data_IF_796325048801
#
_entry.id   IF_796325048801
#
_cell.length_a   1.000
_cell.length_b   1.000
_cell.length_c   1.000
_cell.angle_alpha   90.00
_cell.angle_beta   90.00
_cell.angle_gamma   90.00
#
_symmetry.space_group_name_H-M   'P 1'
#
loop_
_entity.id
_entity.type
_entity.pdbx_description
1 polymer ?
#
# COMPACT_ATOMS: atom_id res chain seq x y z
N UNK A 1 24.14 2.02 -11.13
CA UNK A 1 23.33 2.40 -9.54
C UNK A 1 23.17 0.96 -8.81
N UNK A 2 23.07 -0.42 -9.83
CA UNK A 2 22.66 -1.51 -8.77
C UNK A 2 23.69 -2.09 -8.04
N UNK A 3 24.96 -1.89 -8.67
CA UNK A 3 26.14 -2.27 -7.60
C UNK A 3 25.83 -1.40 -5.93
N UNK A 4 25.76 -0.02 -6.30
CA UNK A 4 26.00 0.32 -5.18
C UNK A 4 24.48 0.00 -3.98
N UNK A 5 23.65 -0.30 -4.41
CA UNK A 5 22.22 -0.82 -3.96
C UNK A 5 22.36 -2.52 -3.61
N UNK A 6 23.21 -3.14 -3.93
CA UNK A 6 23.61 -4.39 -3.67
C UNK A 6 24.57 -4.29 -2.53
N UNK A 7 25.78 -3.23 -2.72
CA UNK A 7 26.16 -3.14 -1.49
C UNK A 7 26.35 -2.38 -0.15
N UNK A 8 25.06 -1.23 -0.35
CA UNK A 8 24.74 -0.42 0.57
C UNK A 8 24.21 -1.19 1.91
N UNK A 9 23.25 -2.57 1.81
CA UNK A 9 22.82 -3.11 3.41
C UNK A 9 24.08 -3.68 4.16
N UNK A 10 25.20 -3.87 3.26
CA UNK A 10 26.46 -4.58 3.94
C UNK A 10 27.20 -3.01 4.39
N UNK A 11 26.84 -2.15 3.53
CA UNK A 11 28.30 -1.02 4.18
C UNK A 11 27.24 -0.29 5.48
N UNK A 12 26.27 -0.45 5.51
CA UNK A 12 25.22 0.31 6.67
C UNK A 12 25.33 -0.86 7.87
N UNK A 13 25.05 -2.11 7.70
CA UNK A 13 24.88 -2.89 8.78
C UNK A 13 26.49 -2.72 9.47
N UNK A 14 27.50 -2.87 8.27
CA UNK A 14 28.98 -2.87 8.97
C UNK A 14 28.78 -1.00 10.33
N UNK A 15 28.82 -0.21 9.46
CA UNK A 15 28.57 1.23 10.11
C UNK A 15 27.86 1.00 11.03
N UNK A 16 26.01 0.42 11.35
CA UNK A 16 25.62 0.25 12.69
C UNK A 16 26.08 -0.62 13.96
N UNK A 17 26.85 -2.12 13.22
CA UNK A 17 27.16 -2.78 14.46
C UNK A 17 29.01 -2.49 14.74
N UNK A 18 30.03 -1.91 14.28
CA UNK A 18 30.81 -0.85 14.50
C UNK A 18 30.91 0.56 14.50
N UNK A 19 30.25 1.11 14.51
CA UNK A 19 30.44 2.33 14.40
C UNK A 19 29.83 3.52 15.49
N UNK A 20 29.98 4.47 15.49
CA UNK A 20 29.62 5.36 16.86
C UNK A 20 28.32 5.45 16.85
N UNK A 21 27.88 6.07 18.16
CA UNK A 21 26.40 6.44 18.72
C UNK A 21 26.22 7.15 17.39
N UNK A 22 26.90 8.78 17.22
CA UNK A 22 26.49 9.46 15.79
C UNK A 22 26.31 9.41 14.36
N UNK A 23 27.18 8.29 14.13
CA UNK A 23 27.10 7.96 13.04
C UNK A 23 25.61 6.94 12.72
N UNK A 24 25.32 6.21 13.66
CA UNK A 24 24.00 5.37 14.31
C UNK A 24 22.64 6.69 13.75
N UNK A 25 22.82 7.54 14.43
CA UNK A 25 21.69 8.34 14.85
C UNK A 25 21.66 9.38 13.54
N UNK A 26 22.92 9.80 12.60
CA UNK A 26 23.13 10.15 11.30
C UNK A 26 22.12 8.96 10.21
N UNK A 27 22.68 7.96 10.47
CA UNK A 27 21.53 6.68 9.48
C UNK A 27 20.13 7.01 9.68
N UNK A 28 19.81 6.84 10.85
CA UNK A 28 18.72 6.60 11.64
C UNK A 28 17.98 8.02 10.87
N UNK A 29 18.04 9.22 11.29
CA UNK A 29 17.62 10.91 10.43
C UNK A 29 17.50 10.88 9.21
N UNK A 30 18.65 10.13 8.22
CA UNK A 30 18.34 10.09 6.97
C UNK A 30 17.50 9.47 6.10
N UNK A 31 17.46 8.35 7.12
CA UNK A 31 16.18 7.27 6.86
C UNK A 31 14.91 8.16 6.83
N UNK A 32 14.77 9.00 8.34
CA UNK A 32 13.22 9.13 8.46
C UNK A 32 13.39 10.06 7.58
N UNK A 33 14.22 11.30 7.26
CA UNK A 33 14.23 12.24 6.33
C UNK A 33 13.33 11.73 5.31
N UNK A 34 13.92 10.66 4.32
CA UNK A 34 14.10 10.03 3.32
C UNK A 34 12.11 9.42 3.47
N UNK A 35 11.65 8.69 4.05
CA UNK A 35 10.58 8.21 4.72
C UNK A 35 9.65 9.12 4.97
N UNK A 36 9.57 10.87 5.81
CA UNK A 36 8.96 11.79 5.61
C UNK A 36 8.72 12.55 4.94
N UNK A 37 9.44 12.67 3.89
CA UNK A 37 9.66 13.25 2.60
C UNK A 37 8.41 12.60 1.78
N UNK A 38 8.64 11.01 1.71
CA UNK A 38 7.58 10.27 1.07
C UNK A 38 6.11 10.52 1.77
N UNK A 39 6.03 10.69 2.71
CA UNK A 39 5.10 10.49 3.66
C UNK A 39 4.47 12.03 3.46
N UNK A 40 4.88 12.93 3.23
CA UNK A 40 4.38 14.57 3.49
C UNK A 40 3.61 14.77 2.22
N UNK A 41 4.22 14.43 1.11
CA UNK A 41 3.54 15.04 -0.38
C UNK A 41 2.22 14.48 -0.53
N UNK A 42 1.39 14.53 0.46
CA UNK A 42 -0.38 14.26 0.21
C UNK A 42 -0.72 15.56 -0.03
N UNK A 43 -0.39 16.45 -0.26
CA UNK A 43 -1.02 17.80 -0.72
C UNK A 43 -1.02 17.67 -2.50
N UNK A 44 -2.22 17.04 -3.20
CA UNK A 44 -2.04 17.01 -4.90
C UNK A 44 -1.72 18.09 -5.35
N UNK A 45 -0.53 18.52 -5.33
CA UNK A 45 0.46 19.51 -6.40
C UNK A 45 0.65 18.82 -7.74
N UNK A 46 -0.19 18.61 -8.63
CA UNK A 46 0.47 18.11 -9.98
C UNK A 46 1.29 17.81 -10.35
N UNK A 47 2.60 17.85 -9.58
CA UNK A 47 3.84 18.43 -10.57
C UNK A 47 5.38 17.55 -10.73
N UNK A 48 4.51 16.26 -10.20
CA UNK A 48 5.88 15.70 -10.11
C UNK A 48 5.96 14.02 -10.57
N UNK A 49 5.76 13.63 -12.66
CA UNK A 49 6.24 12.38 -12.25
C UNK A 49 7.26 12.21 -13.17
N UNK A 50 8.11 13.19 -12.99
CA UNK A 50 9.64 12.91 -13.17
C UNK A 50 10.35 12.84 -11.90
N UNK A 51 10.04 13.32 -11.31
CA UNK A 51 10.87 13.53 -10.06
C UNK A 51 10.57 12.46 -8.80
N UNK A 52 8.77 11.51 -9.31
CA UNK A 52 8.38 10.95 -8.59
C UNK A 52 9.17 9.33 -8.48
N UNK A 53 9.52 9.47 -9.69
CA UNK A 53 10.63 7.74 -10.19
C UNK A 53 11.66 7.98 -9.62
N UNK A 54 12.53 8.82 -9.47
CA UNK A 54 13.95 8.91 -8.26
C UNK A 54 13.55 8.75 -6.90
N UNK A 55 12.30 9.58 -6.34
CA UNK A 55 11.70 9.18 -5.01
C UNK A 55 11.40 7.83 -4.66
N UNK A 56 10.45 7.25 -5.79
CA UNK A 56 10.45 5.86 -5.47
C UNK A 56 11.51 5.07 -5.27
N UNK A 57 12.25 4.91 -6.31
CA UNK A 57 13.95 4.11 -6.56
C UNK A 57 14.40 4.70 -5.31
N UNK A 58 14.64 5.75 -4.18
CA UNK A 58 15.12 5.81 -3.09
C UNK A 58 14.85 5.01 -1.70
N UNK A 59 13.23 5.33 -2.65
CA UNK A 59 12.15 4.90 -1.18
C UNK A 59 11.96 3.35 -0.83
N UNK A 60 12.29 2.40 -2.20
CA UNK A 60 12.55 1.55 -2.40
C UNK A 60 13.62 0.73 -2.21
N UNK A 61 14.94 1.30 -2.01
CA UNK A 61 16.38 1.23 -1.39
C UNK A 61 16.22 1.18 0.23
N UNK A 62 15.83 2.87 0.62
CA UNK A 62 15.42 2.17 1.66
C UNK A 62 14.53 1.26 2.80
N UNK A 63 14.00 0.30 2.32
CA UNK A 63 13.08 -0.34 1.95
C UNK A 63 13.60 -1.88 2.36
N UNK A 64 14.31 -2.03 1.12
CA UNK A 64 15.39 -3.11 1.14
C UNK A 64 16.41 -3.25 1.94
N UNK A 65 17.28 -1.90 2.10
CA UNK A 65 17.85 -1.70 3.57
C UNK A 65 17.52 -2.27 4.63
N UNK A 66 16.06 -2.03 4.99
CA UNK A 66 15.46 -2.24 6.13
C UNK A 66 14.65 -3.65 6.06
N UNK A 67 14.45 -4.31 5.36
CA UNK A 67 14.21 -5.88 4.80
C UNK A 67 15.61 -6.37 5.35
N UNK A 68 16.95 -6.06 4.95
CA UNK A 68 18.35 -6.71 5.25
C UNK A 68 18.46 -6.74 6.30
N UNK A 69 18.62 -5.81 7.13
CA UNK A 69 18.58 -5.73 8.59
C UNK A 69 17.65 -5.96 9.09
N UNK A 70 16.58 -5.89 9.14
CA UNK A 70 15.84 -7.36 9.64
C UNK A 70 15.28 -8.36 9.73
N UNK A 71 16.27 -9.23 8.17
CA UNK A 71 16.66 -9.91 8.21
C UNK A 71 17.55 -10.34 8.89
N UNK A 72 18.78 -9.93 9.13
CA UNK A 72 20.10 -10.12 9.69
C UNK A 72 19.75 -10.30 11.17
N UNK A 73 19.47 -9.29 11.65
CA UNK A 73 18.81 -9.26 13.20
C UNK A 73 18.06 -10.86 13.81
N UNK A 74 16.57 -10.85 12.79
CA UNK A 74 15.79 -12.57 12.47
C UNK A 74 16.97 -13.97 12.46
N UNK A 75 18.15 -13.69 11.26
CA UNK A 75 19.02 -14.66 11.51
C UNK A 75 19.64 -15.15 12.83
N UNK A 76 20.61 -13.74 13.06
CA UNK A 76 21.19 -14.11 14.47
C UNK A 76 20.50 -14.49 15.41
N UNK A 77 19.61 -14.09 15.78
CA UNK A 77 18.14 -13.86 16.77
C UNK A 77 17.61 -15.94 16.86
N UNK A 78 17.75 -16.45 15.81
CA UNK A 78 17.50 -17.64 15.18
C UNK A 78 18.64 -18.80 15.58
N UNK A 79 19.87 -17.95 14.96
CA UNK A 79 21.39 -18.63 15.61
C UNK A 79 21.56 -19.10 17.28
N UNK A 80 21.15 -18.08 17.83
CA UNK A 80 21.01 -18.05 19.11
C UNK A 80 20.09 -18.96 19.91
N UNK A 81 19.07 -18.94 19.63
CA UNK A 81 18.17 -19.87 20.10
C UNK A 81 18.70 -21.50 19.97
N UNK A 82 18.80 -21.70 18.42
CA UNK A 82 19.48 -23.03 18.07
C UNK A 82 20.79 -23.22 19.18
N UNK A 83 21.12 -22.64 19.19
CA UNK A 83 22.82 -23.14 20.14
C UNK A 83 22.34 -23.17 21.34
N UNK A 84 21.12 -22.37 22.16
CA UNK A 84 20.22 -22.19 23.54
C UNK A 84 19.90 -23.84 23.45
N UNK A 85 19.38 -24.25 22.61
CA UNK A 85 18.26 -25.58 22.35
C UNK A 85 19.67 -26.60 22.37
N UNK A 86 20.82 -26.58 21.62
CA UNK A 86 21.96 -27.95 21.57
C UNK A 86 22.55 -27.59 23.12
N UNK A 87 22.64 -26.71 23.86
CA UNK A 87 23.25 -26.75 25.20
C UNK A 87 22.24 -27.37 26.01
N UNK A 88 21.51 -27.37 25.81
CA UNK A 88 20.12 -27.74 26.93
C UNK A 88 19.73 -29.39 26.55
N UNK A 89 19.84 -29.73 25.41
CA UNK A 89 19.58 -31.27 25.11
C UNK A 89 21.20 -32.02 25.06
N UNK A 90 22.33 -31.33 25.32
CA UNK A 90 23.22 -31.70 25.83
C UNK A 90 23.90 -32.31 27.41
N UNK A 91 22.87 -32.25 28.02
CA UNK A 91 23.43 -32.71 29.98
C UNK A 91 23.17 -34.09 29.90
N UNK A 92 24.27 -34.44 28.94
CA UNK A 92 24.19 -36.20 29.49
C UNK A 92 24.95 -36.76 28.39
N UNK A 93 26.70 -36.57 28.46
CA UNK A 93 27.27 -36.91 28.60
C UNK A 93 29.32 -36.39 28.19
N UNK A 94 29.85 -36.94 29.14
CA UNK A 94 31.73 -36.88 29.06
C UNK A 94 32.05 -35.67 28.86
N UNK A 95 32.76 -35.48 29.83
CA UNK A 95 34.02 -34.46 30.23
C UNK A 95 35.48 -35.06 29.29
N UNK A 96 35.45 -35.01 28.48
CA UNK A 96 37.32 -34.54 28.57
C UNK A 96 37.63 -33.73 27.06
N UNK A 97 38.03 -32.85 27.17
CA UNK A 97 39.63 -31.84 26.93
C UNK A 97 38.91 -31.05 25.53
N UNK A 98 38.68 -29.68 25.89
CA UNK A 98 39.07 -28.72 25.17
C UNK A 98 39.24 -27.52 25.57
N UNK A 99 39.80 -26.69 26.65
CA UNK A 99 39.93 -25.52 27.63
C UNK A 99 39.80 -24.45 26.77
N UNK A 100 40.23 -24.23 25.67
CA UNK A 100 40.56 -22.89 24.91
C UNK A 100 40.03 -22.53 24.03
N UNK A 101 38.90 -22.76 23.58
CA UNK A 101 37.41 -22.50 22.14
C UNK A 101 36.56 -21.96 22.79
N UNK A 102 36.09 -22.09 23.92
CA UNK A 102 34.46 -21.69 24.97
C UNK A 102 34.95 -20.04 25.33
N UNK A 103 35.87 -19.87 25.51
CA UNK A 103 36.11 -17.90 26.28
C UNK A 103 36.03 -17.26 24.81
N UNK A 104 36.23 -17.55 24.02
CA UNK A 104 36.59 -16.69 22.71
C UNK A 104 35.01 -16.77 22.21
N UNK A 105 34.16 -17.85 21.98
CA UNK A 105 33.13 -18.15 21.65
C UNK A 105 31.83 -17.24 22.86
N UNK A 106 31.54 -16.98 23.67
CA UNK A 106 31.11 -16.05 24.91
C UNK A 106 31.88 -14.44 24.15
N UNK A 107 32.43 -14.29 24.26
CA UNK A 107 32.86 -12.96 23.73
C UNK A 107 32.47 -12.80 22.53
N UNK A 108 32.90 -13.30 21.53
CA UNK A 108 32.07 -13.00 20.43
C UNK A 108 29.96 -13.20 20.21
N UNK A 109 29.47 -13.94 21.33
CA UNK A 109 28.05 -14.29 21.32
C UNK A 109 27.74 -12.59 21.73
N UNK A 110 28.38 -12.08 23.07
CA UNK A 110 28.06 -10.88 23.89
C UNK A 110 28.13 -9.80 22.88
N UNK A 111 29.01 -9.82 22.21
CA UNK A 111 29.68 -8.63 21.12
C UNK A 111 28.58 -8.44 20.21
N UNK A 112 28.05 -9.77 19.50
CA UNK A 112 26.78 -9.77 18.29
C UNK A 112 25.72 -9.83 18.86
N UNK A 113 24.94 -10.20 20.20
CA UNK A 113 23.90 -9.59 20.81
C UNK A 113 23.79 -7.90 21.28
N UNK A 114 25.51 -7.66 21.79
CA UNK A 114 25.12 -6.11 21.47
C UNK A 114 24.81 -5.09 20.15
N UNK A 115 25.62 -5.73 19.14
CA UNK A 115 25.34 -5.58 17.89
C UNK A 115 23.77 -5.82 16.85
N UNK A 116 23.39 -6.53 17.66
CA UNK A 116 21.65 -7.32 17.35
C UNK A 116 20.95 -6.00 18.13
N UNK A 117 21.26 -5.87 19.46
CA UNK A 117 20.66 -4.55 20.41
C UNK A 117 20.35 -3.48 19.38
N UNK A 118 21.54 -3.06 18.95
CA UNK A 118 21.95 -1.50 18.26
C UNK A 118 21.27 -1.47 16.67
N UNK A 119 21.44 -2.88 15.91
CA UNK A 119 20.10 -2.58 15.10
C UNK A 119 18.51 -2.97 15.26
N UNK A 120 18.65 -3.40 16.46
CA UNK A 120 16.88 -3.50 17.28
C UNK A 120 16.80 -1.83 17.31
N UNK A 121 16.94 -1.43 17.49
CA UNK A 121 17.40 0.15 18.10
C UNK A 121 16.88 1.08 17.29
N UNK A 122 17.90 0.65 16.32
CA UNK A 122 17.54 1.62 14.65
C UNK A 122 16.32 1.29 14.54
N UNK A 123 15.99 0.13 14.05
CA UNK A 123 14.45 -0.38 13.89
C UNK A 123 13.11 -0.30 14.46
N UNK A 124 13.50 -0.20 15.44
CA UNK A 124 12.60 0.46 16.69
C UNK A 124 11.89 1.76 16.69
N UNK A 125 13.47 2.79 15.74
CA UNK A 125 12.85 4.51 16.16
C UNK A 125 12.19 5.00 14.74
N UNK A 126 12.52 4.14 14.50
CA UNK A 126 11.39 4.16 12.94
C UNK A 126 9.58 4.23 13.12
N UNK A 127 9.10 5.47 12.95
CA UNK A 127 7.70 4.78 13.27
C UNK A 127 7.20 4.06 12.23
N UNK A 128 6.30 3.36 12.55
CA UNK A 128 5.32 2.39 11.46
C UNK A 128 4.51 2.86 10.92
N UNK A 129 3.82 4.79 11.03
CA UNK A 129 2.72 4.87 10.56
C UNK A 129 3.38 5.92 9.40
N UNK A 130 4.65 5.85 9.38
CA UNK A 130 5.16 6.43 8.47
C UNK A 130 6.08 5.54 7.50
N UNK A 131 6.46 4.34 7.56
CA UNK A 131 6.82 3.22 7.04
C UNK A 131 5.22 2.82 6.18
N UNK A 132 4.23 3.06 6.94
CA UNK A 132 3.02 2.42 6.17
C UNK A 132 2.40 3.81 4.98
N UNK A 133 2.84 4.82 5.27
CA UNK A 133 2.42 5.87 4.40
C UNK A 133 3.69 5.89 3.16
N UNK A 134 4.67 5.56 3.43
CA UNK A 134 5.91 5.71 2.37
C UNK A 134 5.44 4.58 1.83
N UNK A 135 5.29 3.15 2.05
CA UNK A 135 5.04 1.89 1.37
C UNK A 135 3.89 2.36 0.48
N UNK A 136 2.75 2.87 1.17
CA UNK A 136 1.63 2.68 0.45
C UNK A 136 1.66 3.86 -1.01
N UNK A 137 2.62 4.78 -1.43
CA UNK A 137 2.98 5.89 -2.07
C UNK A 137 3.61 4.39 -2.70
N UNK A 138 4.98 3.87 -2.64
CA UNK A 138 5.22 2.82 -3.35
C UNK A 138 4.26 1.78 -4.02
N UNK A 139 3.23 1.57 -4.08
CA UNK A 139 2.52 1.19 -4.37
C UNK A 139 2.69 -0.59 -3.46
N UNK A 140 3.72 -1.02 -2.88
CA UNK A 140 4.02 -1.55 -1.75
C UNK A 140 2.61 -2.51 -0.71
N UNK A 141 0.83 -2.19 -1.32
CA UNK A 141 0.30 -2.30 -0.71
C UNK A 141 0.52 -3.47 0.46
N UNK A 142 0.62 -4.78 0.43
CA UNK A 142 1.01 -5.54 1.36
C UNK A 142 1.76 -5.05 2.31
N UNK A 143 3.13 -4.79 2.63
CA UNK A 143 3.62 -3.86 3.15
C UNK A 143 3.37 -2.75 3.64
N UNK A 144 2.84 -1.95 3.44
CA UNK A 144 1.96 -0.89 4.09
C UNK A 144 0.91 -1.10 4.71
N UNK A 145 0.33 -2.42 4.41
CA UNK A 145 -1.12 -3.07 5.23
C UNK A 145 -0.04 -3.58 6.37
N UNK A 146 1.02 -4.46 6.25
CA UNK A 146 1.86 -5.07 7.66
C UNK A 146 2.27 -4.07 8.79
N UNK A 147 2.76 -2.77 8.17
CA UNK A 147 3.20 -1.75 9.30
C UNK A 147 1.92 -1.16 9.34
N UNK A 148 0.78 -1.03 9.11
CA UNK A 148 -0.34 -0.18 9.68
C UNK A 148 -1.21 -0.90 10.50
N UNK A 149 -0.87 -2.44 9.97
CA UNK A 149 -2.12 -3.05 11.16
C UNK A 149 -0.97 -3.38 12.38
N UNK A 150 0.00 -3.72 12.41
CA UNK A 150 1.29 -3.64 13.65
C UNK A 150 0.72 -1.82 14.40
N UNK A 151 0.71 -0.83 13.79
CA UNK A 151 0.58 0.01 14.52
C UNK A 151 -0.44 0.48 14.86
N UNK A 152 -1.99 -0.22 14.82
CA UNK A 152 -2.92 -0.49 14.76
C UNK A 152 -3.07 -0.89 15.93
N UNK A 153 -2.69 -2.57 16.03
CA UNK A 153 -2.67 -3.22 16.92
C UNK A 153 -1.83 -2.89 18.30
N UNK A 154 -0.88 -2.17 17.90
CA UNK A 154 -0.34 -1.39 19.44
C UNK A 154 -1.02 -0.09 20.01
N UNK A 155 -1.86 0.78 19.41
CA UNK A 155 -2.38 1.58 19.57
C UNK A 155 -4.06 1.52 19.89
N UNK A 156 -4.47 0.42 19.36
CA UNK A 156 -6.07 -0.32 19.71
C UNK A 156 -6.18 -1.81 20.65
N UNK A 157 -5.10 -2.11 20.39
CA UNK A 157 -4.79 -3.86 20.72
C UNK A 157 -5.61 -4.92 20.18
N UNK A 158 -6.23 -5.70 20.48
CA UNK A 158 -6.49 -7.14 19.14
C UNK A 158 -7.84 -7.27 19.74
N UNK A 159 -8.60 -7.62 18.65
CA UNK A 159 -9.85 -8.63 18.94
C UNK A 159 -9.88 -9.85 19.44
N UNK A 160 -8.44 -10.52 19.44
CA UNK A 160 -9.07 -11.71 20.33
C UNK A 160 -8.93 -11.55 22.04
N UNK A 161 -10.46 -12.87 22.34
CA UNK A 161 -10.78 -12.53 23.82
C UNK A 161 -9.39 -12.77 24.88
N UNK A 162 -8.78 -13.08 24.31
CA UNK A 162 -7.03 -13.10 25.27
C UNK A 162 -6.24 -11.78 25.11
N UNK A 163 -6.76 -10.78 24.21
CA UNK A 163 -5.75 -9.86 24.52
C UNK A 163 -6.12 -8.48 25.40
N UNK A 164 -4.90 -8.34 25.85
CA UNK A 164 -5.19 -7.28 27.00
C UNK A 164 -5.96 -5.62 27.15
N UNK A 165 -6.25 -5.18 25.23
CA UNK A 165 -7.40 -4.49 25.61
C UNK A 165 -7.85 -4.25 24.98
N UNK A 166 -8.99 -4.15 24.68
CA UNK A 166 -10.50 -4.03 23.87
C UNK A 166 -9.96 -3.26 22.87
N UNK A 167 -10.29 -4.00 21.41
CA UNK A 167 -10.02 -3.16 19.64
C UNK A 167 -11.20 -2.34 19.45
N UNK A 168 -11.18 -0.96 20.27
CA UNK A 168 -11.43 0.09 19.85
C UNK A 168 -10.68 0.58 18.61
N UNK A 169 -11.44 0.57 17.69
CA UNK A 169 -10.71 0.93 16.45
C UNK A 169 -11.18 2.75 16.07
N UNK A 170 -10.34 3.63 16.11
CA UNK A 170 -11.00 5.11 15.58
C UNK A 170 -11.31 4.93 13.76
N UNK A 171 -12.17 5.90 13.56
CA UNK A 171 -12.36 5.66 12.52
C UNK A 171 -11.94 6.10 11.02
N UNK A 172 -10.78 6.67 11.73
CA UNK A 172 -9.44 7.60 11.07
C UNK A 172 -8.85 6.48 10.40
N UNK A 173 -8.20 5.69 11.61
CA UNK A 173 -7.35 4.19 11.29
C UNK A 173 -8.07 3.15 10.15
N UNK A 174 -9.57 2.91 10.37
CA UNK A 174 -10.18 2.20 9.57
C UNK A 174 -10.21 2.40 8.21
N UNK A 175 -10.58 3.70 8.44
CA UNK A 175 -10.54 4.81 6.63
C UNK A 175 -9.40 4.28 6.12
N UNK A 176 -8.19 4.46 6.71
CA UNK A 176 -6.95 4.51 6.02
C UNK A 176 -6.81 2.49 5.78
N UNK A 177 -7.20 2.04 6.89
CA UNK A 177 -7.34 0.22 6.20
C UNK A 177 -8.04 -0.03 5.23
N UNK A 178 -8.95 0.44 4.95
CA UNK A 178 -9.92 0.45 3.95
C UNK A 178 -9.49 0.51 2.72
N UNK A 179 -8.98 2.08 2.50
CA UNK A 179 -7.95 2.46 1.56
C UNK A 179 -7.05 1.54 0.89
N UNK A 180 -6.13 1.13 1.92
CA UNK A 180 -5.44 -0.15 1.34
C UNK A 180 -5.65 -1.18 0.92
N UNK A 181 -6.71 -1.76 2.05
CA UNK A 181 -7.51 -3.23 1.62
C UNK A 181 -8.11 -2.91 -0.16
N UNK A 182 -8.14 -1.67 -0.20
CA UNK A 182 -8.89 -1.34 -1.67
C UNK A 182 -7.87 -1.26 -2.34
N UNK A 183 -6.60 -1.29 -2.36
CA UNK A 183 -5.69 -1.46 -3.47
C UNK A 183 -5.35 -2.46 -3.44
N UNK A 184 -5.66 -3.62 -2.88
CA UNK A 184 -5.02 -5.32 -2.92
C UNK A 184 -6.46 -5.39 -3.15
N UNK A 185 -7.81 -4.87 -3.40
CA UNK A 185 -8.28 -6.33 -4.42
C UNK A 185 -9.34 -6.84 -3.64
N UNK A 186 -8.90 -7.11 -2.30
CA UNK A 186 -9.55 -7.87 -1.60
C UNK A 186 -11.01 -7.21 -0.99
N UNK A 187 -12.32 -7.97 -1.39
CA UNK A 187 -13.44 -7.92 -0.85
C UNK A 187 -13.74 -8.00 0.08
N UNK A 188 -13.71 -9.15 1.32
CA UNK A 188 -14.29 -10.00 1.94
C UNK A 188 -12.94 -9.28 3.82
N UNK A 189 -12.24 -8.74 2.98
CA UNK A 189 -11.12 -8.05 4.02
C UNK A 189 -12.18 -6.75 4.08
N UNK A 190 -12.65 -6.03 3.47
CA UNK A 190 -13.04 -4.62 3.29
C UNK A 190 -14.34 -4.97 3.91
N UNK A 191 -15.05 -5.94 4.06
CA UNK A 191 -16.54 -6.15 4.44
C UNK A 191 -16.35 -6.31 6.30
N UNK A 192 -15.23 -7.45 6.47
CA UNK A 192 -14.62 -6.91 7.93
C UNK A 192 -14.23 -5.74 8.24
N UNK A 193 -13.69 -5.17 7.61
CA UNK A 193 -13.52 -3.41 7.84
C UNK A 193 -14.62 -2.91 8.28
N UNK A 194 -15.26 -2.71 7.60
CA UNK A 194 -16.65 -2.03 7.62
C UNK A 194 -17.43 -2.18 8.53
N UNK A 195 -17.41 -3.67 9.26
CA UNK A 195 -18.19 -3.85 10.45
C UNK A 195 -17.19 -3.33 11.76
N UNK A 196 -15.81 -2.92 11.36
CA UNK A 196 -15.33 -2.28 12.39
C UNK A 196 -15.79 -1.18 13.21
N UNK A 197 -16.41 -0.06 12.38
CA UNK A 197 -16.54 1.40 11.73
C UNK A 197 -18.25 1.31 12.94
N UNK A 198 -18.01 2.24 13.72
CA UNK A 198 -19.09 2.68 14.64
C UNK A 198 -20.85 2.87 13.56
N UNK A 199 -20.48 3.46 12.55
CA UNK A 199 -21.51 3.62 11.19
C UNK A 199 -20.84 3.16 10.48
N UNK A 200 -21.73 2.70 9.42
CA UNK A 200 -21.33 2.53 7.87
C UNK A 200 -21.91 3.20 6.87
N UNK A 201 -20.32 4.24 6.41
CA UNK A 201 -20.86 5.09 5.59
C UNK A 201 -21.60 4.38 3.80
N UNK A 202 -22.16 5.09 3.40
CA UNK A 202 -22.74 4.51 2.49
C UNK A 202 -21.97 5.08 1.42
N UNK A 203 -20.63 5.72 1.31
CA UNK A 203 -19.39 5.79 0.37
C UNK A 203 -18.42 4.46 0.38
N UNK A 204 -18.12 3.80 1.82
CA UNK A 204 -17.99 2.19 2.01
C UNK A 204 -18.54 1.18 1.36
N UNK A 205 -20.58 1.30 1.23
CA UNK A 205 -20.63 0.09 0.70
C UNK A 205 -20.73 0.22 -0.62
N UNK A 206 -20.19 1.38 -1.24
CA UNK A 206 -20.04 1.91 -2.74
C UNK A 206 -18.79 1.09 -2.71
N UNK A 207 -17.95 1.42 -2.46
CA UNK A 207 -16.77 1.47 -2.32
C UNK A 207 -16.20 -0.32 -2.35
N UNK A 208 -17.17 -0.97 -1.17
CA UNK A 208 -17.11 -2.21 -1.29
C UNK A 208 -17.77 -3.36 -2.24
N UNK A 209 -18.66 -2.72 -2.58
CA UNK A 209 -19.73 -3.74 -3.71
C UNK A 209 -18.68 -3.34 -5.07
N UNK A 210 -18.04 -1.76 -5.35
CA UNK A 210 -17.15 -1.93 -6.82
C UNK A 210 -16.17 -2.88 -6.72
N UNK A 211 -15.42 -3.14 -5.48
CA UNK A 211 -14.20 -4.11 -5.63
C UNK A 211 -14.69 -5.56 -5.43
N UNK A 212 -16.19 -6.14 -4.55
CA UNK A 212 -16.56 -7.12 -4.78
C UNK A 212 -16.68 -7.53 -6.24
N UNK A 213 -16.77 -6.13 -7.22
CA UNK A 213 -17.90 -6.68 -8.42
C UNK A 213 -19.39 -7.08 -8.66
N UNK A 214 -20.12 -6.25 -7.25
CA UNK A 214 -21.29 -6.23 -7.15
C UNK A 214 -21.58 -4.50 -8.52
N UNK A 215 -21.25 -4.97 -9.85
CA UNK A 215 -21.83 -3.62 -10.09
C UNK A 215 -23.55 -3.52 -10.90
N UNK A 216 -23.92 -4.56 -10.15
CA UNK A 216 -25.77 -4.22 -10.11
C UNK A 216 -25.91 -3.26 -9.16
N UNK A 217 -25.68 -3.62 -7.66
CA UNK A 217 -25.64 -2.36 -6.91
C UNK A 217 -25.14 -1.17 -7.01
N UNK A 218 -24.17 -1.25 -7.38
CA UNK A 218 -23.33 -0.16 -7.82
C UNK A 218 -23.97 0.71 -8.89
N UNK A 219 -24.32 0.07 -9.92
CA UNK A 219 -25.12 0.85 -10.81
C UNK A 219 -26.65 1.57 -10.11
N UNK A 220 -27.29 0.69 -9.31
CA UNK A 220 -28.74 1.38 -8.45
C UNK A 220 -28.21 2.70 -8.13
N UNK A 221 -26.61 2.54 -6.96
CA UNK A 221 -26.41 3.87 -6.90
C UNK A 221 -25.93 5.33 -7.63
N UNK A 222 -25.30 4.55 -8.86
CA UNK A 222 -24.81 5.44 -9.58
C UNK A 222 -26.28 6.64 -10.50
N UNK A 223 -27.22 5.44 -10.86
CA UNK A 223 -28.45 6.16 -11.26
C UNK A 223 -29.04 6.96 -10.38
N UNK A 224 -29.12 7.03 -9.14
CA UNK A 224 -29.27 7.69 -8.14
C UNK A 224 -28.81 8.72 -8.00
N UNK A 225 -27.47 8.61 -8.01
CA UNK A 225 -26.32 9.96 -8.03
C UNK A 225 -26.75 10.73 -9.36
N UNK A 226 -27.25 10.29 -10.12
CA UNK A 226 -27.50 10.70 -11.82
C UNK A 226 -28.90 11.84 -11.75
N UNK A 227 -29.89 11.26 -10.65
CA UNK A 227 -31.43 11.26 -10.42
C UNK A 227 -31.03 12.89 -10.24
N UNK A 228 -30.26 12.85 -8.78
CA UNK A 228 -29.65 13.73 -8.01
C UNK A 228 -28.89 15.18 -9.15
N UNK A 229 -27.79 14.75 -9.64
CA UNK A 229 -26.93 15.91 -10.58
C UNK A 229 -27.15 15.30 -11.83
N UNK A 230 -28.31 15.78 -12.80
CA UNK A 230 -28.04 15.09 -14.08
C UNK A 230 -27.43 16.11 -15.33
N UNK A 231 -26.74 16.67 -14.87
CA UNK A 231 -25.75 17.63 -15.42
C UNK A 231 -24.52 17.44 -15.29
N UNK A 232 -23.97 16.46 -14.35
CA UNK A 232 -22.43 16.10 -14.26
C UNK A 232 -22.29 15.06 -14.96
N UNK A 233 -21.24 15.47 -15.29
CA UNK A 233 -20.05 14.60 -16.44
C UNK A 233 -19.72 12.85 -15.83
N UNK A 234 -19.22 13.39 -14.60
CA UNK A 234 -18.35 12.37 -13.86
C UNK A 234 -19.66 11.19 -13.23
N UNK A 235 -20.75 11.66 -13.39
CA UNK A 235 -21.85 10.74 -12.95
C UNK A 235 -22.50 9.98 -13.86
N UNK A 236 -22.40 10.43 -15.31
CA UNK A 236 -23.01 9.90 -16.40
C UNK A 236 -21.46 8.85 -16.90
N UNK A 237 -20.46 9.22 -16.57
CA UNK A 237 -18.89 8.36 -16.65
C UNK A 237 -19.01 7.22 -15.66
N UNK A 238 -19.71 7.45 -14.17
CA UNK A 238 -19.85 6.49 -13.47
C UNK A 238 -20.60 4.99 -14.19
N UNK A 239 -22.11 5.45 -13.99
CA UNK A 239 -22.92 4.31 -15.27
C UNK A 239 -22.22 3.76 -15.80
N UNK A 240 -21.73 4.38 -17.29
CA UNK A 240 -21.13 3.65 -18.26
C UNK A 240 -19.97 3.22 -17.85
N UNK A 241 -19.34 3.24 -16.64
CA UNK A 241 -18.44 2.11 -16.18
C UNK A 241 -18.89 1.34 -15.24
N UNK A 242 -19.83 1.29 -14.74
CA UNK A 242 -21.01 0.15 -13.92
C UNK A 242 -21.05 -0.81 -15.73
N UNK A 243 -22.01 -0.02 -16.76
CA UNK A 243 -22.22 -0.47 -18.05
C UNK A 243 -21.49 -1.84 -18.51
N UNK A 244 -20.34 -1.14 -18.71
CA UNK A 244 -19.19 -1.76 -19.26
C UNK A 244 -18.46 -2.92 -18.38
N UNK A 245 -18.56 -3.04 -17.37
CA UNK A 245 -17.97 -3.90 -15.96
C UNK A 245 -19.04 -4.76 -16.21
N UNK A 246 -20.73 -4.84 -16.12
CA UNK A 246 -21.39 -5.78 -16.68
C UNK A 246 -21.72 -6.38 -17.70
N UNK A 247 -20.52 -6.09 -18.71
CA UNK A 247 -20.65 -6.44 -20.19
C UNK A 247 -22.26 -6.09 -21.16
N UNK A 248 -23.13 -4.97 -20.51
CA UNK A 248 -24.18 -4.64 -21.28
C UNK A 248 -23.45 -3.46 -22.29
N UNK A 249 -22.74 -4.02 -23.30
CA UNK A 249 -21.47 -3.59 -23.87
C UNK A 249 -22.95 -2.71 -24.90
N UNK A 250 -23.91 -3.19 -25.71
CA UNK A 250 -25.06 -2.19 -26.48
C UNK A 250 -25.59 -1.09 -25.92
N UNK A 251 -25.75 -1.08 -24.23
CA UNK A 251 -26.35 -0.13 -23.98
C UNK A 251 -25.40 0.71 -23.71
N UNK A 252 -24.35 0.85 -23.18
CA UNK A 252 -22.84 1.49 -23.51
C UNK A 252 -23.09 2.25 -24.77
N UNK A 253 -22.98 1.69 -25.75
CA UNK A 253 -22.50 2.43 -26.89
C UNK A 253 -23.60 3.53 -27.01
N UNK A 254 -25.19 3.19 -27.00
CA UNK A 254 -26.21 4.24 -27.26
C UNK A 254 -26.55 4.82 -26.27
N UNK A 255 -25.90 5.07 -24.80
CA UNK A 255 -25.58 5.67 -23.74
C UNK A 255 -24.61 7.00 -24.33
N UNK A 256 -22.99 6.59 -25.07
CA UNK A 256 -22.22 7.29 -25.26
C UNK A 256 -23.13 7.67 -26.64
N UNK A 257 -23.51 7.67 -27.45
CA UNK A 257 -24.06 8.37 -28.94
C UNK A 257 -25.23 9.11 -27.99
N UNK A 258 -25.76 8.94 -27.59
CA UNK A 258 -26.88 9.63 -26.62
C UNK A 258 -26.44 11.22 -25.69
N UNK A 259 -24.85 10.79 -25.52
CA UNK A 259 -24.33 11.57 -24.46
C UNK A 259 -23.43 12.77 -25.37
N UNK A 260 -22.77 11.85 -26.72
CA UNK A 260 -21.85 12.94 -27.34
C UNK A 260 -23.07 13.79 -28.10
N UNK A 261 -24.43 13.47 -28.07
CA UNK A 261 -25.33 14.58 -29.05
C UNK A 261 -25.78 15.65 -28.17
N UNK A 262 -25.71 15.30 -26.61
CA UNK A 262 -26.38 16.14 -25.74
C UNK A 262 -25.23 17.05 -24.79
N UNK A 263 -24.37 16.22 -25.06
CA UNK A 263 -22.81 17.05 -24.08
C UNK A 263 -21.82 17.03 -24.86
N UNK A 264 -21.63 17.81 -25.94
CA UNK A 264 -20.65 17.27 -27.05
C UNK A 264 -18.97 18.30 -26.12
N UNK A 265 -19.07 18.98 -25.01
CA UNK A 265 -18.12 19.06 -24.25
C UNK A 265 -17.17 18.41 -23.49
N UNK A 266 -17.42 17.19 -23.37
CA UNK A 266 -16.89 15.63 -23.10
C UNK A 266 -16.85 14.64 -23.68
N UNK A 267 -16.93 14.66 -25.29
CA UNK A 267 -16.86 13.44 -26.48
C UNK A 267 -16.05 12.69 -26.11
N UNK A 268 -14.81 13.19 -25.96
CA UNK A 268 -13.22 12.47 -25.88
C UNK A 268 -13.49 12.11 -24.69
N UNK A 269 -14.14 11.98 -23.38
CA UNK A 269 -13.88 11.18 -22.30
C UNK A 269 -15.45 9.99 -23.43
N UNK A 270 -16.30 10.46 -23.45
CA UNK A 270 -17.19 9.16 -24.20
C UNK A 270 -17.05 8.55 -25.18
N UNK A 271 -16.30 8.86 -25.91
CA UNK A 271 -15.30 8.21 -26.87
C UNK A 271 -14.68 7.38 -26.70
N UNK A 272 -13.90 7.76 -25.15
CA UNK A 272 -12.71 6.64 -24.86
C UNK A 272 -13.27 5.76 -24.06
N UNK A 273 -14.64 5.97 -23.71
CA UNK A 273 -15.10 4.28 -23.07
C UNK A 273 -15.68 3.89 -24.06
N UNK A 274 -16.73 4.42 -24.95
CA UNK A 274 -17.02 3.69 -26.32
C UNK A 274 -16.42 2.84 -27.03
N UNK A 275 -15.16 3.26 -27.14
CA UNK A 275 -13.91 2.49 -28.06
C UNK A 275 -13.77 0.83 -27.37
N UNK A 276 -13.90 1.05 -25.72
CA UNK A 276 -13.45 -0.30 -25.34
C UNK A 276 -15.24 -1.42 -25.56
N UNK A 277 -15.93 -0.48 -25.33
CA UNK A 277 -17.31 -1.22 -25.80
C UNK A 277 -17.61 -1.71 -27.42
N UNK A 278 -17.41 -0.86 -28.00
CA UNK A 278 -17.30 -1.28 -29.65
C UNK A 278 -15.88 -2.30 -29.95
N UNK A 279 -14.66 -2.16 -29.37
CA UNK A 279 -13.88 -3.16 -29.86
C UNK A 279 -14.26 -4.52 -28.98
N UNK A 280 -14.79 -4.67 -27.52
CA UNK A 280 -15.55 -5.92 -27.25
C UNK A 280 -17.17 -6.45 -28.07
N UNK A 281 -17.27 -5.18 -28.86
CA UNK A 281 -18.79 -6.23 -29.73
C UNK A 281 -18.16 -6.00 -31.59
N UNK A 282 -17.23 -6.35 -31.47
CA UNK A 282 -16.53 -6.27 -32.88
C UNK A 282 -17.00 -5.15 -34.17
N UNK A 283 -17.73 -4.32 -33.47
CA UNK A 283 -18.13 -3.09 -34.13
C UNK A 283 -16.82 -2.13 -34.81
N UNK A 284 -15.77 -2.52 -35.68
CA UNK A 284 -14.92 -2.07 -36.09
C UNK A 284 -15.17 -0.26 -36.98
N UNK A 285 -15.84 -0.43 -37.52
CA UNK A 285 -16.46 1.04 -37.99
C UNK A 285 -16.59 2.01 -36.98
N UNK A 286 -17.41 1.71 -35.78
CA UNK A 286 -17.78 2.20 -34.66
C UNK A 286 -16.79 2.75 -33.73
N UNK A 287 -15.76 1.77 -33.78
CA UNK A 287 -14.40 1.80 -33.10
C UNK A 287 -13.75 3.25 -33.71
N UNK A 288 -13.81 3.03 -34.98
CA UNK A 288 -12.63 4.00 -35.62
C UNK A 288 -13.64 5.28 -35.59
N UNK A 289 -15.11 5.34 -35.62
CA UNK A 289 -15.62 6.80 -35.45
C UNK A 289 -14.99 7.24 -33.91
N UNK A 290 -14.91 6.24 -32.83
CA UNK A 290 -15.04 7.03 -31.28
C UNK A 290 -13.47 7.31 -31.51
N UNK A 291 -12.28 6.55 -31.94
CA UNK A 291 -10.31 6.74 -32.11
C UNK A 291 -10.76 7.74 -32.71
N UNK A 292 -11.54 8.80 -33.83
CA UNK A 292 -11.05 9.54 -34.38
C UNK A 292 -11.99 11.27 -33.44
N UNK A 293 -13.23 10.83 -32.30
CA UNK A 293 -13.61 11.22 -31.96
C UNK A 293 -12.89 11.85 -30.76
N UNK A 294 -12.22 10.73 -30.14
CA UNK A 294 -11.41 10.59 -29.02
C UNK A 294 -9.82 11.67 -29.09
N UNK A 295 -9.31 11.73 -30.45
CA UNK A 295 -8.32 12.57 -30.99
C UNK A 295 -8.53 14.12 -30.75
N UNK A 296 -9.98 14.52 -30.99
CA UNK A 296 -10.22 16.05 -31.05
C UNK A 296 -10.06 16.52 -29.89
N UNK A 297 -9.30 17.75 -29.72
CA UNK A 297 -9.07 18.53 -28.64
C UNK A 297 -10.61 18.37 -27.49
N UNK A 298 -10.69 17.75 -26.44
CA UNK A 298 -12.22 17.59 -25.59
C UNK A 298 -11.78 17.41 -24.07
N UNK A 299 -12.07 18.19 -23.57
CA UNK A 299 -12.14 18.02 -21.76
C UNK A 299 -11.76 16.19 -21.47
N UNK A 300 -10.86 16.07 -20.84
CA UNK A 300 -10.94 14.71 -20.12
C UNK A 300 -11.84 15.23 -18.54
N UNK A 301 -13.12 13.82 -18.33
CA UNK A 301 -13.47 13.96 -16.85
C UNK A 301 -12.55 13.04 -16.01
N UNK A 302 -11.13 13.66 -14.82
CA UNK A 302 -10.38 13.05 -14.22
C UNK A 302 -11.68 12.52 -13.10
N UNK A 303 -11.65 11.47 -12.96
CA UNK A 303 -12.16 10.58 -11.94
C UNK A 303 -11.82 11.00 -10.16
N UNK A 304 -11.12 11.89 -10.26
CA UNK A 304 -10.40 12.44 -9.00
C UNK A 304 -11.29 13.12 -8.18
N UNK A 305 -12.55 13.33 -8.63
CA UNK A 305 -13.06 14.06 -7.67
C UNK A 305 -14.39 13.27 -7.35
N UNK A 306 -14.08 11.72 -6.74
CA UNK A 306 -15.09 10.77 -6.27
C UNK A 306 -14.59 10.79 -4.85
N UNK A 307 -13.67 12.04 -4.32
CA UNK A 307 -13.41 11.58 -2.87
C UNK A 307 -13.32 13.20 -2.38
N UNK A 308 -14.47 13.97 -2.97
CA UNK A 308 -14.80 15.32 -2.77
C UNK A 308 -15.93 15.55 -2.84
N UNK A 309 -16.91 16.40 -1.84
CA UNK A 309 -18.01 16.27 -2.30
C UNK A 309 -19.28 15.09 -2.21
N UNK A 310 -19.19 14.50 -0.66
CA UNK A 310 -20.44 14.26 -0.25
C UNK A 310 -20.39 14.31 1.51
#
# INVERSE_FOLDING_TARGET
MQIAIYLLPYLVLNAVCHGTEEARLGIAEEILSVLDAAASENSGATVHVITGGQSEVCIQAVFTLLDNLGQWVDDVEQELALFQSFQSSGSKKQASRSKDQSSTSLTDQDQLLTQCKYVSELLTAIPKLTLARASHRCQAYARSLMYFESHVREKSGSFNPAAERSGIFEDEDVSYLMEIYSCLDEPDGLSGLACLRKSLSLQDQLLINKKAGNWAEVLTFCEQALQMEPTSAQRHSDVLNCLLNMCHLQAVVTHVDGLISRIPRYKKTWCMQGVQAAWRLGKWDLMDEYISGADEEGIVCSGSESNAFL
#
